data_IF_854025455096
#
_entry.id   IF_854025455096
#
_cell.length_a   1.000
_cell.length_b   1.000
_cell.length_c   1.000
_cell.angle_alpha   90.00
_cell.angle_beta   90.00
_cell.angle_gamma   90.00
#
_symmetry.space_group_name_H-M   'P 1'
#
loop_
_entity.id
_entity.type
_entity.pdbx_description
1 polymer ?
#
# COMPACT_ATOMS: atom_id res chain seq x y z
N UNK A 1 13.16 -9.55 -1.62
CA UNK A 1 12.50 -8.88 -1.88
C UNK A 1 12.70 -7.25 -1.28
N UNK A 2 13.68 -7.47 -0.28
CA UNK A 2 14.05 -6.27 0.52
C UNK A 2 15.46 -6.17 0.06
N UNK A 3 15.85 -7.08 -0.60
CA UNK A 3 17.82 -6.98 -1.21
C UNK A 3 17.94 -5.76 -1.40
N UNK A 4 19.22 -5.38 -1.57
CA UNK A 4 20.14 -3.99 -1.64
C UNK A 4 19.41 -3.87 -3.18
N UNK A 5 19.26 -4.99 -4.43
CA UNK A 5 19.23 -5.30 -5.78
C UNK A 5 18.04 -4.70 -5.99
N UNK A 6 17.07 -5.29 -5.60
CA UNK A 6 15.92 -4.97 -5.46
C UNK A 6 15.06 -3.60 -4.67
N UNK A 7 15.84 -2.98 -4.12
CA UNK A 7 15.31 -1.76 -3.83
C UNK A 7 16.10 -0.82 -5.24
N UNK A 8 17.22 -1.06 -5.36
CA UNK A 8 17.97 -0.52 -6.46
C UNK A 8 17.36 -0.05 -8.03
N UNK A 9 16.21 -1.49 -8.30
CA UNK A 9 15.65 -1.84 -9.60
C UNK A 9 14.65 -0.56 -9.46
N UNK A 10 13.94 -0.56 -8.14
CA UNK A 10 12.86 0.51 -7.48
C UNK A 10 13.51 2.08 -7.32
N UNK A 11 14.53 2.15 -7.99
CA UNK A 11 15.07 3.14 -7.62
C UNK A 11 14.19 5.21 -8.45
N UNK A 12 14.04 4.25 -9.59
CA UNK A 12 12.99 5.28 -10.44
C UNK A 12 11.96 5.43 -9.86
N UNK A 13 10.99 4.95 -9.21
CA UNK A 13 9.47 4.77 -8.68
C UNK A 13 9.89 5.83 -7.43
N UNK A 14 10.46 5.24 -6.11
CA UNK A 14 10.86 6.17 -5.22
C UNK A 14 11.22 7.31 -5.40
N UNK A 15 11.94 7.78 -6.93
CA UNK A 15 12.48 9.13 -7.17
C UNK A 15 11.03 9.97 -7.72
N UNK A 16 10.35 9.28 -8.44
CA UNK A 16 9.43 9.53 -8.94
C UNK A 16 8.07 10.27 -8.31
N UNK A 17 7.57 9.55 -7.27
CA UNK A 17 6.85 9.61 -6.13
C UNK A 17 7.33 11.07 -5.34
N UNK A 18 8.16 10.48 -4.99
CA UNK A 18 8.95 11.95 -3.86
C UNK A 18 8.67 13.33 -5.02
N UNK A 19 9.19 13.34 -6.51
CA UNK A 19 8.86 14.74 -7.64
C UNK A 19 7.19 14.68 -7.49
N UNK A 20 6.70 13.83 -7.25
CA UNK A 20 5.27 13.72 -7.29
C UNK A 20 4.65 15.02 -6.09
N UNK A 21 4.93 14.39 -4.90
CA UNK A 21 4.95 14.49 -4.11
C UNK A 21 6.05 16.38 -3.52
N UNK A 22 6.64 16.63 -3.83
CA UNK A 22 7.20 17.93 -4.12
C UNK A 22 5.93 18.62 -5.10
N UNK A 23 6.11 17.84 -5.93
CA UNK A 23 5.14 18.95 -7.20
C UNK A 23 4.06 19.64 -6.75
N UNK A 24 3.05 18.60 -6.13
CA UNK A 24 2.03 18.80 -5.16
C UNK A 24 1.83 19.53 -3.96
N UNK A 25 2.88 19.87 -3.29
CA UNK A 25 2.88 20.66 -2.20
C UNK A 25 3.08 21.99 -3.03
N UNK A 26 4.11 22.22 -3.73
CA UNK A 26 5.04 22.96 -4.48
C UNK A 26 3.54 24.07 -5.21
N UNK A 27 2.47 23.00 -5.51
CA UNK A 27 1.40 23.64 -6.69
C UNK A 27 0.03 23.94 -6.13
N UNK A 28 -0.08 23.26 -4.82
CA UNK A 28 -1.50 23.39 -3.76
C UNK A 28 -1.15 24.23 -2.73
N UNK A 29 -0.21 24.16 -1.66
CA UNK A 29 -0.08 25.09 -0.61
C UNK A 29 1.20 26.13 -0.30
N UNK A 30 1.21 26.57 -1.61
CA UNK A 30 2.60 27.67 -1.37
C UNK A 30 1.40 28.67 -0.51
N UNK A 31 2.01 29.36 0.51
CA UNK A 31 1.24 30.06 1.42
C UNK A 31 0.82 29.67 2.58
N UNK A 32 0.61 28.39 2.52
CA UNK A 32 -0.74 27.45 3.63
C UNK A 32 0.16 26.78 4.26
N UNK A 33 -0.30 26.52 5.63
CA UNK A 33 0.53 25.70 6.33
C UNK A 33 0.60 24.15 6.10
N UNK A 34 1.45 23.49 6.06
CA UNK A 34 1.45 21.71 5.74
C UNK A 34 1.55 20.75 6.54
N UNK A 35 1.04 20.04 6.97
CA UNK A 35 1.09 18.63 7.97
C UNK A 35 2.42 18.20 7.18
N UNK A 36 3.39 18.26 7.39
CA UNK A 36 5.02 17.52 6.83
C UNK A 36 4.40 16.15 7.54
N UNK A 37 3.79 15.71 8.84
CA UNK A 37 3.64 14.31 9.04
C UNK A 37 2.66 13.39 8.10
N UNK A 38 1.90 14.14 7.76
CA UNK A 38 0.55 13.61 6.65
C UNK A 38 1.04 13.53 5.43
N UNK A 39 1.74 14.43 4.76
CA UNK A 39 2.97 14.51 3.89
C UNK A 39 3.34 13.27 3.43
N UNK A 40 4.72 12.99 4.25
CA UNK A 40 5.90 12.04 4.46
C UNK A 40 4.80 10.78 4.38
N UNK A 41 3.60 10.34 5.02
CA UNK A 41 3.26 9.16 5.28
C UNK A 41 2.72 8.84 4.26
N UNK A 42 1.69 9.95 3.29
CA UNK A 42 1.55 9.39 1.93
C UNK A 42 2.46 9.30 0.86
N UNK A 43 3.55 10.14 0.65
CA UNK A 43 4.64 9.99 -0.13
C UNK A 43 4.93 8.44 0.41
N UNK A 44 5.44 7.82 1.28
CA UNK A 44 6.18 6.64 1.80
C UNK A 44 4.96 5.31 1.46
N UNK A 45 3.81 5.67 1.55
CA UNK A 45 3.32 4.78 1.31
C UNK A 45 2.65 4.65 -0.37
N UNK A 46 3.14 5.30 -0.69
CA UNK A 46 2.75 5.50 -2.60
C UNK A 46 3.85 4.91 -2.58
N UNK A 47 5.39 5.02 -2.44
CA UNK A 47 6.31 4.30 -2.66
C UNK A 47 6.34 3.01 -2.64
N UNK A 48 6.14 2.47 -1.32
CA UNK A 48 5.85 1.42 -0.89
C UNK A 48 4.97 0.30 -1.37
N UNK A 49 3.83 0.66 -1.78
CA UNK A 49 2.37 0.37 -2.38
C UNK A 49 3.02 0.16 -3.97
N UNK A 50 3.17 0.92 -4.41
CA UNK A 50 4.02 0.95 -6.01
C UNK A 50 5.10 0.08 -6.07
N UNK A 51 5.84 -0.18 -4.79
CA UNK A 51 6.84 -1.57 -5.22
C UNK A 51 6.38 -2.91 -4.96
N UNK A 52 5.27 -3.04 -3.85
CA UNK A 52 4.88 -4.32 -3.73
C UNK A 52 4.08 -4.67 -4.83
N UNK A 53 3.09 -3.32 -5.66
CA UNK A 53 2.20 -4.11 -6.70
C UNK A 53 2.69 -3.69 -8.02
N UNK A 54 4.16 -3.36 -8.33
CA UNK A 54 4.03 -2.76 -10.03
C UNK A 54 3.78 -2.10 -10.66
N UNK A 55 3.21 -0.79 -9.16
CA UNK A 55 2.34 0.68 -10.69
C UNK A 55 1.37 1.38 -9.35
N UNK A 56 1.93 2.61 -9.54
CA UNK A 56 0.84 3.57 -8.64
C UNK A 56 -0.56 3.59 -9.00
N UNK A 57 -1.05 3.10 -7.87
CA UNK A 57 -2.44 2.67 -8.43
C UNK A 57 -3.43 3.74 -8.17
N UNK A 58 -3.72 4.35 -9.38
CA UNK A 58 -4.75 5.40 -9.69
C UNK A 58 -5.80 5.09 -8.31
N UNK A 59 -5.87 5.39 -6.65
CA UNK A 59 -7.42 5.24 -5.87
C UNK A 59 -6.89 5.99 -5.11
N UNK A 60 -6.94 7.15 -5.32
CA UNK A 60 -6.81 8.20 -4.06
C UNK A 60 -8.07 7.68 -2.68
N UNK A 61 -8.56 6.77 -3.27
CA UNK A 61 -9.58 5.89 -2.19
C UNK A 61 -9.02 4.71 -1.38
N UNK A 62 -7.97 3.87 -2.13
CA UNK A 62 -7.27 2.99 -1.77
C UNK A 62 -6.45 3.04 -0.49
N UNK A 63 -5.52 4.29 -1.67
CA UNK A 63 -4.81 4.82 -0.35
C UNK A 63 -5.38 5.27 0.89
N UNK A 64 -6.48 5.75 0.66
CA UNK A 64 -7.17 6.49 2.50
C UNK A 64 -7.44 5.45 3.18
N UNK A 65 -8.33 4.24 2.24
CA UNK A 65 -8.86 2.64 2.57
C UNK A 65 -7.72 2.42 3.51
N UNK A 66 -6.57 1.69 2.64
CA UNK A 66 -5.37 1.85 4.01
C UNK A 66 -4.76 1.76 4.62
N UNK A 67 -4.04 3.71 4.57
CA UNK A 67 -4.09 4.35 5.05
C UNK A 67 -4.74 4.09 6.72
N UNK A 68 -5.92 4.36 6.75
CA UNK A 68 -6.97 3.74 7.88
C UNK A 68 -6.55 2.50 8.38
N UNK A 69 -6.41 1.49 7.66
CA UNK A 69 -6.32 0.24 8.41
C UNK A 69 -4.98 0.13 8.78
N UNK A 70 -3.93 0.55 8.17
CA UNK A 70 -2.63 0.70 8.88
C UNK A 70 -2.40 1.29 10.10
N UNK A 71 -3.10 2.93 10.20
CA UNK A 71 -3.27 3.39 11.49
C UNK A 71 -3.96 2.64 12.58
N UNK A 72 -5.15 2.18 12.26
CA UNK A 72 -6.10 1.13 12.95
C UNK A 72 -5.10 -0.06 13.53
N UNK A 73 -4.02 -0.44 13.18
CA UNK A 73 -3.03 -1.42 13.52
C UNK A 73 -2.20 -1.17 14.32
N UNK A 74 -1.23 -0.26 13.64
CA UNK A 74 -0.48 0.62 14.39
C UNK A 74 -1.07 1.14 16.00
N UNK A 75 -2.15 1.70 15.45
CA UNK A 75 -2.55 1.87 17.12
C UNK A 75 -2.97 0.88 18.13
N UNK A 76 -3.22 -0.14 17.33
CA UNK A 76 -3.75 -1.49 18.46
C UNK A 76 -2.68 -2.13 18.35
N UNK A 77 -0.96 -2.38 17.71
CA UNK A 77 0.22 -2.24 18.20
C UNK A 77 1.01 -1.71 19.12
N UNK A 78 0.84 -0.61 18.95
CA UNK A 78 1.63 0.56 19.96
C UNK A 78 1.53 0.77 21.77
N UNK A 79 -0.11 -0.38 21.17
CA UNK A 79 -0.93 -0.21 22.75
C UNK A 79 0.43 -1.20 23.44
N UNK A 80 0.68 -0.72 24.86
CA UNK A 80 1.73 -1.48 25.69
C UNK A 80 1.66 -2.62 25.51
N UNK A 81 2.13 -3.94 25.63
CA UNK A 81 1.63 -5.02 26.03
C UNK A 81 1.49 -5.03 27.66
N UNK A 82 -0.10 -4.82 27.80
CA UNK A 82 -0.13 -4.63 29.41
C UNK A 82 0.33 -5.96 29.92
N UNK A 83 -0.39 -6.96 29.90
CA UNK A 83 -0.13 -8.66 29.69
C UNK A 83 1.45 -9.29 29.74
N UNK A 84 2.08 -8.23 29.28
CA UNK A 84 3.52 -7.88 29.05
C UNK A 84 4.24 -7.79 30.67
N UNK A 85 3.39 -6.96 31.37
CA UNK A 85 3.45 -6.08 32.89
C UNK A 85 2.70 -7.04 34.14
N UNK A 86 1.49 -7.61 33.61
CA UNK A 86 0.63 -8.17 34.74
C UNK A 86 -0.05 -8.94 34.15
N UNK A 87 0.12 -10.27 34.61
CA UNK A 87 -0.25 -11.34 33.90
C UNK A 87 -1.76 -11.84 34.39
N UNK A 88 -2.48 -11.53 35.05
CA UNK A 88 -3.24 -11.28 36.18
C UNK A 88 -4.64 -10.56 35.51
N UNK A 89 -4.39 -9.50 34.40
CA UNK A 89 -5.16 -8.86 33.57
C UNK A 89 -5.41 -9.39 32.18
N UNK A 90 -4.64 -10.32 31.78
CA UNK A 90 -4.55 -11.16 30.54
C UNK A 90 -6.59 -11.38 30.01
N UNK A 91 -7.35 -11.67 31.60
CA UNK A 91 -8.45 -12.18 31.03
C UNK A 91 -9.60 -10.50 30.84
N UNK A 92 -9.06 -9.64 30.59
CA UNK A 92 -9.59 -7.87 30.22
C UNK A 92 -9.76 -7.61 28.90
N UNK A 93 -8.80 -8.47 28.16
CA UNK A 93 -8.62 -8.00 26.74
C UNK A 93 -8.68 -6.78 26.51
N UNK A 94 -7.68 -5.82 27.37
CA UNK A 94 -6.83 -4.68 27.48
C UNK A 94 -6.41 -4.28 25.93
N UNK A 95 -5.99 -4.92 25.37
CA UNK A 95 -5.05 -5.30 23.93
C UNK A 95 -5.93 -4.80 22.98
N UNK A 96 -7.55 -5.32 23.00
CA UNK A 96 -8.11 -5.61 21.98
C UNK A 96 -7.69 -6.78 21.10
N UNK A 97 -7.44 -7.88 21.60
CA UNK A 97 -7.58 -9.05 20.37
C UNK A 97 -8.74 -8.67 19.56
N UNK A 98 -9.14 -8.98 19.78
CA UNK A 98 -10.95 -9.02 18.67
C UNK A 98 -10.62 -8.04 17.79
N UNK A 99 -10.06 -6.65 18.28
CA UNK A 99 -10.54 -5.23 16.82
C UNK A 99 -9.07 -5.47 16.16
N UNK A 100 -7.94 -6.26 16.93
CA UNK A 100 -6.61 -6.81 15.94
C UNK A 100 -7.27 -7.50 15.29
N UNK A 101 -7.59 -8.47 15.18
CA UNK A 101 -8.16 -9.79 14.27
C UNK A 101 -9.53 -8.97 13.19
N UNK A 102 -10.22 -7.98 13.61
CA UNK A 102 -11.41 -7.41 12.27
C UNK A 102 -10.15 -6.29 11.76
N UNK A 103 -9.15 -6.04 12.02
CA UNK A 103 -8.19 -4.64 11.50
C UNK A 103 -7.44 -6.27 10.39
N UNK A 104 -6.98 -6.75 11.12
CA UNK A 104 -6.39 -7.70 10.17
C UNK A 104 -7.04 -8.51 9.05
N UNK A 105 -8.46 -8.85 9.41
CA UNK A 105 -9.47 -9.16 8.30
C UNK A 105 -9.35 -8.26 7.03
N UNK A 106 -9.26 -6.91 7.38
CA UNK A 106 -9.42 -5.85 6.45
C UNK A 106 -8.03 -6.11 5.69
N UNK A 107 -7.22 -6.24 6.05
CA UNK A 107 -5.34 -6.30 5.57
C UNK A 107 -5.65 -7.19 4.46
N UNK A 108 -6.16 -8.47 4.92
CA UNK A 108 -6.18 -9.52 4.00
C UNK A 108 -7.03 -9.49 3.02
N UNK A 109 -8.14 -8.67 3.16
CA UNK A 109 -8.64 -8.57 1.98
C UNK A 109 -8.75 -7.82 0.99
N UNK A 110 -7.93 -6.49 1.50
CA UNK A 110 -6.93 -5.77 0.92
C UNK A 110 -6.18 -6.68 -0.13
N UNK A 111 -5.06 -7.32 0.49
CA UNK A 111 -4.31 -8.06 -0.26
C UNK A 111 -4.61 -9.32 -1.42
N UNK A 112 -5.99 -9.87 -0.94
CA UNK A 112 -6.62 -11.09 -1.90
C UNK A 112 -7.28 -10.06 -2.84
N UNK A 113 -7.38 -9.31 -3.03
CA UNK A 113 -8.05 -8.13 -4.22
C UNK A 113 -7.00 -7.97 -5.17
N UNK A 114 -5.63 -7.39 -4.70
CA UNK A 114 -4.27 -7.34 -5.48
C UNK A 114 -4.01 -8.66 -6.08
N UNK A 115 -3.71 -9.44 -5.16
CA UNK A 115 -3.04 -11.11 -5.47
C UNK A 115 -4.22 -11.33 -6.83
N UNK A 116 -5.43 -10.69 -6.91
CA UNK A 116 -6.51 -11.13 -8.02
C UNK A 116 -5.88 -10.66 -9.49
N UNK A 117 -6.24 -9.33 -9.06
CA UNK A 117 -5.95 -8.34 -10.20
C UNK A 117 -4.63 -8.64 -10.79
N UNK A 118 -3.32 -8.50 -10.03
CA UNK A 118 -2.11 -9.11 -10.35
C UNK A 118 -2.38 -10.50 -11.63
N UNK A 119 -2.82 -11.61 -11.22
CA UNK A 119 -2.97 -12.55 -12.01
C UNK A 119 -4.10 -11.98 -12.69
N UNK A 120 -4.72 -11.48 -12.95
CA UNK A 120 -5.69 -10.83 -14.28
C UNK A 120 -4.80 -9.98 -14.87
N UNK A 121 -3.77 -9.65 -14.46
CA UNK A 121 -3.10 -8.52 -15.58
C UNK A 121 -2.24 -9.97 -16.11
N UNK A 122 -1.25 -11.01 -15.52
CA UNK A 122 -0.75 -11.98 -16.12
C UNK A 122 -1.40 -13.22 -16.81
N UNK A 123 -2.42 -13.20 -16.64
CA UNK A 123 -3.45 -13.88 -17.95
C UNK A 123 -3.58 -13.38 -18.75
N UNK A 124 -3.84 -12.13 -19.03
CA UNK A 124 -3.94 -11.01 -20.06
C UNK A 124 -2.78 -10.96 -21.04
N UNK A 125 -1.79 -11.89 -20.93
CA UNK A 125 -0.65 -11.42 -21.96
C UNK A 125 -0.25 -12.36 -23.31
N UNK A 126 -1.54 -13.17 -23.00
CA UNK A 126 -1.36 -13.90 -24.35
C UNK A 126 -2.72 -14.64 -24.83
N UNK A 127 -2.54 -14.62 -26.20
CA UNK A 127 -3.83 -15.18 -27.19
C UNK A 127 -4.02 -14.29 -28.11
N UNK A 128 -3.38 -12.81 -28.50
CA UNK A 128 -4.34 -11.94 -29.80
C UNK A 128 -3.84 -11.64 -30.78
N UNK A 129 -2.65 -11.96 -31.18
CA UNK A 129 -1.43 -11.50 -31.99
C UNK A 129 -1.07 -12.06 -33.18
N UNK A 130 -1.52 -13.43 -33.72
CA UNK A 130 -1.49 -14.24 -34.66
C UNK A 130 -3.12 -14.80 -36.02
N UNK A 131 -3.89 -13.91 -35.61
CA UNK A 131 -5.48 -14.11 -36.63
C UNK A 131 -5.03 -13.39 -37.53
N UNK A 132 -4.76 -12.00 -37.41
CA UNK A 132 -5.01 -10.70 -38.14
C UNK A 132 -3.94 -10.95 -39.31
N UNK A 133 -2.89 -11.95 -39.24
CA UNK A 133 -1.71 -11.60 -40.31
C UNK A 133 -2.16 -12.73 -41.23
N UNK A 134 -2.82 -13.57 -41.10
CA UNK A 134 -2.95 -14.87 -42.19
C UNK A 134 -4.35 -15.01 -42.74
N UNK A 135 -5.04 -13.51 -43.17
CA UNK A 135 -6.24 -13.55 -43.93
C UNK A 135 -5.47 -12.10 -44.69
N UNK A 136 -5.64 -12.44 -45.72
CA UNK A 136 -4.51 -11.24 -46.34
C UNK A 136 -3.84 -11.15 -48.01
N UNK A 137 -3.87 -11.89 -48.64
CA UNK A 137 -3.41 -12.60 -49.37
C UNK A 137 -3.24 -13.83 -50.40
N UNK A 138 -4.37 -13.82 -51.37
CA UNK A 138 -4.94 -15.01 -52.12
C UNK A 138 -5.69 -14.05 -52.96
#
# INVERSE_FOLDING_TARGET
>A
MLTKETLDSFYYLRRKEIRNSIKHVYNTQVGCPVNIGDLMFLTIMNVVMGMIWGGTKDGIGFGVEFRNVINEVTRLMAAPNLSDFYPGLAWLDLQGIEKSMVAMKKIDGIFDRIIDERRKMDCGGDGGGWRRVMVGGG
#
